data_IF_360773467457
#
_entry.id   IF_360773467457
#
_cell.length_a   1.000
_cell.length_b   1.000
_cell.length_c   1.000
_cell.angle_alpha   90.00
_cell.angle_beta   90.00
_cell.angle_gamma   90.00
#
_symmetry.space_group_name_H-M   'P 1'
#
loop_
_entity.id
_entity.type
_entity.pdbx_description
1 polymer ?
#
# COMPACT_ATOMS: atom_id res chain seq x y z
N UNK A 1 19.28 19.54 20.37
CA UNK A 1 18.90 19.80 19.01
C UNK A 1 18.40 18.52 18.42
N UNK A 2 17.20 19.02 17.68
CA UNK A 2 16.27 17.74 16.85
C UNK A 2 17.33 17.56 15.98
N UNK A 3 17.26 16.23 15.97
CA UNK A 3 17.62 15.22 14.73
C UNK A 3 16.95 15.76 13.32
N UNK A 4 18.01 15.74 12.25
CA UNK A 4 17.69 16.56 10.95
C UNK A 4 16.55 15.53 10.60
N UNK A 5 15.75 16.09 9.18
CA UNK A 5 14.34 15.33 8.91
C UNK A 5 14.91 14.51 7.95
N UNK A 6 14.63 13.09 8.09
CA UNK A 6 15.18 11.77 6.85
C UNK A 6 14.33 12.18 5.45
N UNK A 7 14.53 11.21 4.68
CA UNK A 7 13.66 11.25 4.04
C UNK A 7 12.60 10.35 4.02
N UNK A 8 12.75 9.00 4.86
CA UNK A 8 11.46 8.79 5.92
C UNK A 8 10.62 9.31 6.39
N UNK A 9 11.09 10.49 6.94
CA UNK A 9 10.02 11.23 8.12
C UNK A 9 9.44 12.02 6.76
N UNK A 10 9.80 12.80 5.51
CA UNK A 10 8.94 13.39 4.67
C UNK A 10 8.00 12.20 3.89
N UNK A 11 8.31 10.89 3.75
CA UNK A 11 7.50 10.12 3.34
C UNK A 11 6.19 9.35 4.05
N UNK A 12 6.36 9.50 5.27
CA UNK A 12 5.51 9.35 6.18
C UNK A 12 4.70 10.30 6.95
N UNK A 13 5.57 11.48 6.28
CA UNK A 13 4.54 12.87 6.73
C UNK A 13 3.65 13.14 5.44
N UNK A 14 4.09 12.46 4.70
CA UNK A 14 3.16 12.86 2.86
C UNK A 14 2.44 11.78 3.07
N UNK A 15 2.30 10.82 3.51
CA UNK A 15 1.46 9.84 3.58
C UNK A 15 -0.05 9.99 4.75
N UNK A 16 1.07 10.50 5.79
CA UNK A 16 -0.35 10.69 6.91
C UNK A 16 -0.97 12.59 6.18
N UNK A 17 -0.44 12.96 5.27
CA UNK A 17 -1.04 14.19 5.17
C UNK A 17 -2.31 13.69 3.98
N UNK A 18 -1.65 12.99 3.07
CA UNK A 18 -2.54 12.74 1.77
C UNK A 18 -3.71 11.72 2.48
N UNK A 19 -3.40 10.64 3.27
CA UNK A 19 -4.80 10.15 4.28
C UNK A 19 -5.49 10.71 5.01
N UNK A 20 -5.28 12.18 5.66
CA UNK A 20 -5.85 12.87 6.32
C UNK A 20 -7.06 13.70 5.01
N UNK A 21 -5.88 14.43 4.04
CA UNK A 21 -7.14 15.08 2.65
C UNK A 21 -8.07 14.15 2.27
N UNK A 22 -7.30 12.59 1.90
CA UNK A 22 -8.51 11.93 1.35
C UNK A 22 -9.97 11.90 1.96
N UNK A 23 -9.26 11.39 3.27
CA UNK A 23 -10.71 11.36 4.39
C UNK A 23 -11.48 12.44 4.36
N UNK A 24 -11.13 13.68 4.11
CA UNK A 24 -11.53 14.66 4.44
C UNK A 24 -12.58 15.02 3.31
N UNK A 25 -12.10 14.86 1.83
CA UNK A 25 -12.43 14.72 0.53
C UNK A 25 -13.76 13.80 0.19
N UNK A 26 -13.68 12.46 1.42
CA UNK A 26 -14.69 11.52 1.46
C UNK A 26 -15.87 11.50 2.23
N UNK A 27 -15.73 12.37 2.93
CA UNK A 27 -16.98 13.25 4.00
C UNK A 27 -17.52 14.71 3.35
N UNK A 28 -16.62 15.16 3.07
CA UNK A 28 -17.29 16.84 2.63
C UNK A 28 -17.92 17.06 1.30
N UNK A 29 -18.95 17.61 1.40
CA UNK A 29 -19.66 18.41 0.35
C UNK A 29 -19.53 19.74 -0.40
N UNK A 30 -18.61 20.45 0.72
CA UNK A 30 -18.46 21.73 0.33
C UNK A 30 -16.98 21.81 -0.43
N UNK A 31 -17.82 22.95 -1.70
CA UNK A 31 -16.54 22.58 -2.69
C UNK A 31 -15.75 23.68 -2.15
N UNK A 32 -15.48 24.65 -0.81
CA UNK A 32 -14.59 25.29 -0.54
C UNK A 32 -13.91 24.54 0.33
N UNK A 33 -14.26 23.50 1.03
CA UNK A 33 -13.38 22.77 1.64
C UNK A 33 -12.48 21.48 1.01
N UNK A 34 -13.23 21.39 -0.27
CA UNK A 34 -12.56 20.22 -1.14
C UNK A 34 -11.30 20.93 -1.74
N UNK A 35 -11.39 22.23 -2.20
CA UNK A 35 -10.23 23.09 -2.73
C UNK A 35 -9.16 22.85 -1.68
N UNK A 36 -9.15 23.09 -0.38
CA UNK A 36 -8.52 23.05 0.73
C UNK A 36 -7.63 21.36 0.94
N UNK A 37 -8.51 20.47 0.91
CA UNK A 37 -7.88 18.99 1.03
C UNK A 37 -7.45 18.86 -0.53
N UNK A 38 -7.56 19.14 -1.85
CA UNK A 38 -6.55 19.23 -2.66
C UNK A 38 -5.16 19.92 -2.25
N UNK A 39 -5.49 21.52 -1.76
CA UNK A 39 -3.95 21.62 -1.89
C UNK A 39 -3.08 21.04 -0.58
N UNK A 40 -3.43 20.07 0.20
CA UNK A 40 -2.79 19.35 1.62
C UNK A 40 -2.50 17.68 0.49
N UNK A 41 -3.01 17.38 -0.29
CA UNK A 41 -2.84 16.46 -1.53
C UNK A 41 -1.49 16.62 -1.89
N UNK A 42 -1.20 18.63 -2.45
CA UNK A 42 -0.61 18.71 -3.89
C UNK A 42 0.84 18.90 -2.90
N UNK A 43 1.12 19.80 -1.66
CA UNK A 43 1.65 19.51 -0.16
C UNK A 43 2.34 18.59 -0.41
N UNK A 44 1.62 16.94 0.26
CA UNK A 44 1.74 15.62 0.10
C UNK A 44 2.59 15.33 -0.49
N UNK A 45 2.43 15.49 -2.01
CA UNK A 45 2.78 15.21 -3.27
C UNK A 45 4.55 15.67 -3.50
N UNK A 46 4.63 16.88 -3.11
CA UNK A 46 5.97 17.26 -2.99
C UNK A 46 6.76 16.89 -2.07
N UNK A 47 6.29 16.91 -0.63
CA UNK A 47 7.22 16.50 0.23
C UNK A 47 7.76 14.65 -0.36
N UNK A 48 6.68 14.12 -1.22
CA UNK A 48 7.38 12.42 -1.53
C UNK A 48 8.38 12.86 -2.76
N UNK A 49 8.67 14.00 -3.35
CA UNK A 49 8.94 14.28 -4.44
C UNK A 49 10.94 14.80 -3.60
N UNK A 50 10.32 15.92 -2.76
CA UNK A 50 11.46 16.17 -2.11
C UNK A 50 12.63 14.99 -1.10
N UNK A 51 11.56 13.88 -0.55
CA UNK A 51 12.31 12.59 -0.07
C UNK A 51 13.00 11.29 -1.22
N UNK A 52 12.99 12.33 -2.75
CA UNK A 52 13.59 11.31 -3.41
C UNK A 52 12.92 10.32 -4.61
N UNK A 53 11.32 10.71 -4.48
CA UNK A 53 10.82 9.93 -5.05
C UNK A 53 10.73 10.53 -6.75
N UNK A 54 11.09 9.56 -7.39
CA UNK A 54 11.07 9.88 -9.20
C UNK A 54 9.53 10.18 -9.78
N UNK A 55 8.41 10.11 -9.04
CA UNK A 55 7.13 10.21 -9.12
C UNK A 55 7.04 12.04 -10.09
N UNK A 56 6.01 12.52 -10.92
CA UNK A 56 5.42 13.49 -11.30
C UNK A 56 4.32 14.09 -9.97
N UNK A 57 4.57 15.18 -9.18
CA UNK A 57 3.96 15.27 -8.30
C UNK A 57 2.03 15.25 -8.80
N UNK A 58 1.78 15.81 -9.61
CA UNK A 58 0.28 15.63 -10.55
C UNK A 58 -0.37 14.51 -10.33
N UNK A 59 0.79 13.78 -11.00
CA UNK A 59 0.52 12.47 -11.09
C UNK A 59 0.10 11.38 -9.61
N UNK A 60 0.90 11.39 -9.20
CA UNK A 60 0.67 11.31 -7.52
C UNK A 60 -0.74 11.83 -6.61
N UNK A 61 -1.04 13.19 -7.09
CA UNK A 61 -2.26 13.57 -6.82
C UNK A 61 -3.66 12.96 -7.45
N UNK A 62 -3.77 13.19 -8.23
CA UNK A 62 -4.31 11.54 -9.50
C UNK A 62 -4.57 10.95 -9.01
N UNK A 63 -3.42 10.03 -8.90
CA UNK A 63 -3.45 8.45 -8.47
C UNK A 63 -4.18 8.46 -6.79
N UNK A 64 -3.67 9.15 -5.99
CA UNK A 64 -4.64 9.44 -5.01
C UNK A 64 -6.15 9.99 -4.60
N UNK A 65 -6.27 10.55 -5.49
CA UNK A 65 -7.92 10.95 -5.74
C UNK A 65 -9.04 9.79 -6.22
N UNK A 66 -8.20 8.78 -7.32
CA UNK A 66 -8.68 7.36 -7.74
C UNK A 66 -9.08 7.06 -6.43
N UNK A 67 -8.72 6.96 -5.13
CA UNK A 67 -9.33 6.28 -4.29
C UNK A 67 -10.20 7.08 -3.04
N UNK A 68 -10.79 8.23 -3.33
CA UNK A 68 -11.42 9.51 -2.86
C UNK A 68 -12.94 8.60 -2.51
N UNK A 69 -13.99 8.13 -2.02
CA UNK A 69 -15.12 7.51 -1.73
C UNK A 69 -15.32 6.25 -1.99
N UNK A 70 -14.29 5.45 -2.08
CA UNK A 70 -13.96 3.67 -2.58
C UNK A 70 -14.14 3.26 -1.44
N UNK A 71 -14.54 2.30 -1.53
CA UNK A 71 -14.86 1.66 -0.17
C UNK A 71 -15.64 1.81 1.59
N UNK A 72 -14.78 1.32 2.30
CA UNK A 72 -15.89 2.01 3.83
C UNK A 72 -15.84 3.33 3.60
N UNK A 73 -16.72 4.20 4.16
CA UNK A 73 -16.86 5.68 4.04
C UNK A 73 -15.98 5.90 5.20
N UNK A 74 -15.23 7.35 5.41
CA UNK A 74 -14.81 7.92 6.14
C UNK A 74 -13.01 7.41 6.54
N UNK A 75 -12.47 6.58 6.68
CA UNK A 75 -10.76 7.07 6.66
C UNK A 75 -10.18 6.13 5.80
N UNK A 76 -9.13 6.71 5.61
CA UNK A 76 -8.32 5.87 4.73
C UNK A 76 -7.54 5.11 5.53
N UNK A 77 -7.02 3.91 5.11
CA UNK A 77 -6.38 2.90 5.84
C UNK A 77 -5.22 2.42 4.87
N UNK A 78 -4.12 2.13 5.58
CA UNK A 78 -2.65 1.12 4.98
C UNK A 78 -2.98 0.52 3.80
N UNK A 79 -2.80 0.53 2.73
CA UNK A 79 -2.83 -0.74 1.72
C UNK A 79 -1.67 -2.12 2.75
N UNK A 80 -2.96 -3.20 2.48
CA UNK A 80 -2.17 -4.16 2.88
C UNK A 80 -1.90 -5.32 1.85
N UNK A 81 -0.95 -5.81 1.84
CA UNK A 81 -0.10 -6.33 0.61
C UNK A 81 -0.15 -8.25 1.63
N UNK A 82 -0.31 -9.23 0.92
CA UNK A 82 0.13 -10.57 1.73
C UNK A 82 0.81 -11.18 1.03
N UNK A 83 1.80 -11.84 1.60
CA UNK A 83 3.04 -12.93 1.12
C UNK A 83 2.81 -14.07 1.34
N UNK A 84 2.97 -14.83 0.98
CA UNK A 84 2.72 -16.48 1.61
C UNK A 84 3.85 -16.72 1.05
N UNK A 85 4.60 -17.72 2.44
CA UNK A 85 6.01 -18.66 2.16
C UNK A 85 5.06 -20.28 2.29
N UNK A 86 5.25 -20.56 1.28
CA UNK A 86 4.66 -21.76 1.33
C UNK A 86 6.02 -23.38 1.04
N UNK A 87 5.17 -23.95 1.93
CA UNK A 87 6.98 -25.14 2.55
C UNK A 87 5.91 -26.43 2.22
N UNK A 88 7.36 -27.41 0.89
CA UNK A 88 6.75 -28.63 0.93
C UNK A 88 7.37 -29.82 2.23
N UNK A 89 7.07 -30.97 2.18
CA UNK A 89 7.66 -31.92 3.01
C UNK A 89 9.40 -32.33 3.07
N UNK A 90 9.95 -31.19 2.11
CA UNK A 90 11.36 -31.50 1.75
C UNK A 90 11.82 -30.47 2.01
N UNK A 91 11.34 -29.30 3.15
CA UNK A 91 11.44 -27.96 3.51
C UNK A 91 12.55 -27.33 2.33
N UNK A 92 11.32 -26.97 0.87
CA UNK A 92 11.97 -26.21 -0.11
C UNK A 92 10.60 -25.35 0.13
N UNK A 93 11.20 -24.23 -0.20
CA UNK A 93 9.94 -23.05 -0.63
C UNK A 93 10.12 -22.41 -1.40
N UNK A 94 8.41 -22.48 -1.91
CA UNK A 94 7.92 -22.31 -3.30
C UNK A 94 8.18 -20.34 -3.80
N UNK A 95 8.87 -20.29 -5.13
CA UNK A 95 9.26 -19.16 -5.48
C UNK A 95 8.63 -18.22 -6.90
N UNK A 96 8.20 -17.73 -6.93
CA UNK A 96 7.80 -17.34 -8.18
C UNK A 96 8.54 -16.25 -9.21
N UNK A 97 9.11 -16.36 -10.07
CA UNK A 97 9.22 -15.12 -11.14
C UNK A 97 8.36 -14.31 -11.66
N UNK A 98 8.70 -12.95 -11.12
CA UNK A 98 7.77 -11.86 -11.81
C UNK A 98 8.27 -11.29 -12.98
N UNK A 99 7.14 -11.45 -13.98
CA UNK A 99 7.51 -11.25 -14.81
C UNK A 99 8.30 -9.78 -15.72
N UNK A 100 7.77 -8.19 -15.03
CA UNK A 100 8.26 -7.20 -14.76
C UNK A 100 9.68 -6.95 -14.75
N UNK A 101 9.93 -8.11 -13.80
CA UNK A 101 11.36 -7.44 -13.23
C UNK A 101 12.45 -8.40 -12.82
N UNK A 102 11.91 -10.05 -13.37
CA UNK A 102 12.60 -11.03 -13.49
C UNK A 102 12.64 -11.82 -11.93
N UNK A 103 13.11 -10.83 -10.73
CA UNK A 103 12.81 -11.05 -9.41
C UNK A 103 12.30 -12.19 -9.11
N UNK A 104 13.18 -13.25 -8.29
CA UNK A 104 12.02 -14.45 -7.53
C UNK A 104 11.70 -13.88 -6.07
N UNK A 105 10.47 -14.22 -6.31
CA UNK A 105 10.44 -13.84 -4.26
C UNK A 105 9.42 -15.40 -4.23
N UNK A 106 8.63 -14.92 -3.33
CA UNK A 106 6.98 -15.60 -2.62
C UNK A 106 5.93 -15.17 -3.38
N UNK A 107 4.90 -16.03 -3.25
CA UNK A 107 3.91 -15.68 -3.88
C UNK A 107 3.41 -14.40 -2.82
N UNK A 108 2.51 -13.11 -3.66
CA UNK A 108 2.22 -12.03 -3.08
C UNK A 108 1.34 -11.74 -4.02
N UNK A 109 0.72 -10.44 -3.04
CA UNK A 109 -0.89 -9.66 -3.62
C UNK A 109 -1.34 -8.68 -2.74
N UNK A 110 -2.42 -7.99 -2.98
CA UNK A 110 -2.53 -7.05 -2.56
C UNK A 110 -3.98 -8.00 -1.99
N UNK A 111 -4.36 -7.09 -0.22
CA UNK A 111 -5.39 -8.01 0.32
C UNK A 111 -7.11 -7.13 -0.51
N UNK A 112 -7.45 -8.23 -1.04
CA UNK A 112 -9.18 -7.85 -1.56
C UNK A 112 -9.97 -7.39 -0.28
N UNK A 113 -10.77 -6.50 -0.93
CA UNK A 113 -11.97 -6.60 0.10
C UNK A 113 -12.87 -7.49 0.43
N UNK A 114 -13.50 -7.60 1.60
CA UNK A 114 -13.75 -8.90 1.73
C UNK A 114 -13.20 -10.14 2.55
N UNK A 115 -11.86 -10.17 1.87
CA UNK A 115 -11.00 -11.35 2.51
C UNK A 115 -10.20 -11.27 3.35
N UNK A 116 -10.00 -11.96 4.42
CA UNK A 116 -8.84 -12.30 5.31
C UNK A 116 -7.82 -12.25 4.93
N UNK A 117 -6.68 -11.68 5.72
CA UNK A 117 -4.97 -11.90 4.95
C UNK A 117 -5.13 -13.22 4.71
N UNK A 118 -5.47 -14.39 5.12
CA UNK A 118 -5.48 -15.66 5.22
C UNK A 118 -6.15 -16.38 3.75
N UNK A 119 -7.11 -15.87 3.52
CA UNK A 119 -7.59 -16.35 2.35
C UNK A 119 -6.94 -15.74 1.26
N UNK A 120 -6.46 -14.43 0.97
CA UNK A 120 -6.02 -13.78 0.24
C UNK A 120 -4.93 -14.61 0.19
N UNK A 121 -3.59 -15.50 0.84
CA UNK A 121 -2.82 -15.88 0.63
C UNK A 121 -2.54 -17.33 -0.11
N UNK A 122 -3.39 -17.89 0.13
CA UNK A 122 -4.22 -19.40 -0.26
C UNK A 122 -4.71 -18.65 -1.77
N UNK A 123 -5.77 -18.08 -1.85
CA UNK A 123 -5.65 -17.36 -3.25
C UNK A 123 -4.55 -16.88 -4.05
N UNK A 124 -4.05 -16.34 -3.59
CA UNK A 124 -2.58 -15.85 -4.87
C UNK A 124 -1.51 -16.85 -4.75
N UNK A 125 -1.59 -17.95 -4.26
CA UNK A 125 -0.97 -19.30 -4.22
C UNK A 125 -1.39 -20.00 -5.23
N UNK A 126 -2.82 -20.04 -5.28
CA UNK A 126 -4.19 -20.73 -6.50
C UNK A 126 -3.36 -20.06 -7.86
N UNK A 127 -3.33 -18.42 -7.64
CA UNK A 127 -3.61 -17.88 -8.98
C UNK A 127 -2.15 -17.79 -9.24
N UNK A 128 -0.88 -17.76 -9.03
CA UNK A 128 0.13 -17.56 -9.56
C UNK A 128 0.75 -18.54 -9.91
N UNK A 129 0.40 -19.84 -9.10
CA UNK A 129 1.23 -21.17 -9.15
C UNK A 129 0.64 -22.27 -9.62
N UNK A 130 -1.26 -22.27 -9.49
CA UNK A 130 -2.25 -23.54 -9.30
C UNK A 130 -1.90 -24.40 -8.44
N UNK A 131 -0.96 -24.26 -7.30
CA UNK A 131 -0.91 -25.15 -6.07
C UNK A 131 -1.75 -24.66 -5.01
N UNK A 132 -2.62 -26.09 -4.56
CA UNK A 132 -3.22 -25.89 -3.44
C UNK A 132 -2.35 -26.26 -1.79
N UNK A 133 -2.82 -24.93 -1.53
CA UNK A 133 -1.88 -24.62 0.28
C UNK A 133 -3.53 -24.18 1.38
N UNK A 134 -2.93 -24.55 2.78
CA UNK A 134 -3.27 -24.27 3.36
C UNK A 134 -2.81 -23.53 4.46
N UNK A 135 -3.20 -22.38 5.46
CA UNK A 135 -2.49 -21.59 5.82
C UNK A 135 -2.51 -22.29 7.11
N UNK A 136 -1.45 -21.94 7.65
CA UNK A 136 -0.76 -22.99 8.94
C UNK A 136 -0.68 -22.01 10.04
N UNK A 137 -0.35 -20.60 9.74
CA UNK A 137 0.42 -19.34 10.90
C UNK A 137 0.56 -18.27 10.15
N UNK A 138 0.39 -17.07 11.14
CA UNK A 138 0.92 -15.44 10.34
C UNK A 138 2.82 -15.68 11.02
N UNK A 139 3.59 -15.41 10.26
CA UNK A 139 4.89 -15.61 10.28
C UNK A 139 5.07 -14.22 11.13
N UNK A 140 4.72 -13.21 10.33
CA UNK A 140 5.27 -11.54 10.86
C UNK A 140 4.25 -10.17 9.90
N UNK A 141 4.09 -9.10 10.66
CA UNK A 141 3.72 -7.96 9.92
C UNK A 141 4.94 -7.16 9.87
N UNK A 142 5.07 -6.86 8.49
CA UNK A 142 6.08 -5.49 8.04
C UNK A 142 5.34 -4.56 8.12
N UNK A 143 5.70 -3.15 8.26
CA UNK A 143 5.90 -1.56 7.89
C UNK A 143 6.42 -1.90 6.64
N UNK A 144 5.64 -1.61 5.29
CA UNK A 144 6.18 -1.36 4.27
C UNK A 144 6.89 0.51 3.89
N UNK A 145 6.69 0.76 4.84
CA UNK A 145 7.44 2.40 4.61
C UNK A 145 8.84 2.32 4.38
N UNK A 146 9.22 1.16 5.83
CA UNK A 146 10.10 0.72 6.24
C UNK A 146 11.69 0.38 5.49
N UNK A 147 11.15 0.08 4.07
CA UNK A 147 12.32 -0.44 3.33
C UNK A 147 13.47 0.08 2.11
#
# INVERSE_FOLDING_TARGET
>A
MADPVTPQDLIRWSEALAGIARTGLGFTQSLYEQERFEEVLAVAADMRVAAGSSYNPDDLVHEWMKSVGVGVPGYQTPKVAVGAIVQNEKDEILLVQRSDSVVWLYPTGWADIGYSPAEVAVKEVSEETGIDCEVVQLLAVYDGLRR
#
